data_IF_427363237172
#
_entry.id   IF_427363237172
#
_cell.length_a   1.000
_cell.length_b   1.000
_cell.length_c   1.000
_cell.angle_alpha   90.00
_cell.angle_beta   90.00
_cell.angle_gamma   90.00
#
_symmetry.space_group_name_H-M   'P 1'
#
loop_
_entity.id
_entity.type
_entity.pdbx_description
1 polymer ?
#
# COMPACT_ATOMS: atom_id res chain seq x y z
N UNK A 1 0.92 -4.36 6.24
CA UNK A 1 1.34 -2.67 5.47
C UNK A 1 -0.07 -1.77 4.79
N UNK A 2 -0.43 -0.95 5.41
CA UNK A 2 -1.78 -0.65 4.46
C UNK A 2 -0.90 0.91 3.97
N UNK A 3 -1.10 1.02 3.04
CA UNK A 3 -0.60 2.23 1.96
C UNK A 3 -1.63 3.09 1.44
N UNK A 4 -1.42 4.50 1.71
CA UNK A 4 -2.14 5.11 0.85
C UNK A 4 -2.04 6.72 0.32
N UNK A 5 -2.16 6.33 -1.37
CA UNK A 5 -1.10 7.92 -1.80
C UNK A 5 -2.46 8.51 -2.19
N UNK A 6 -2.56 9.59 -2.09
CA UNK A 6 -3.13 10.93 -2.92
C UNK A 6 -2.10 12.22 -3.08
N UNK A 7 -3.02 13.59 -3.54
CA UNK A 7 -2.32 14.70 -3.82
C UNK A 7 -1.95 15.41 -2.32
N UNK A 8 -3.66 15.41 -2.16
CA UNK A 8 -3.34 16.47 -0.70
C UNK A 8 -3.83 15.81 0.77
N UNK A 9 -3.22 16.23 1.35
CA UNK A 9 -3.44 15.95 2.84
C UNK A 9 -5.27 15.25 3.17
N UNK A 10 -6.22 16.34 3.11
CA UNK A 10 -7.24 16.22 2.68
C UNK A 10 -7.79 15.08 2.12
N UNK A 11 -7.52 14.63 1.24
CA UNK A 11 -7.74 13.87 0.78
C UNK A 11 -7.29 12.16 1.50
N UNK A 12 -6.82 12.33 2.53
CA UNK A 12 -6.50 11.12 3.28
C UNK A 12 -8.09 10.44 4.06
N UNK A 13 -8.36 9.66 3.72
CA UNK A 13 -9.58 9.29 4.18
C UNK A 13 -9.37 8.25 5.64
N UNK A 14 -10.19 8.36 6.17
CA UNK A 14 -9.90 7.58 7.15
C UNK A 14 -8.48 7.55 8.46
N UNK A 15 -7.32 8.65 7.93
CA UNK A 15 -6.45 8.84 8.42
C UNK A 15 -6.25 8.69 9.91
N UNK A 16 -7.30 9.84 10.84
CA UNK A 16 -7.40 9.74 12.07
C UNK A 16 -7.98 8.50 12.46
N UNK A 17 -9.32 7.75 12.30
CA UNK A 17 -9.69 6.36 12.13
C UNK A 17 -8.56 5.55 12.14
N UNK A 18 -7.08 5.49 11.90
CA UNK A 18 -6.66 4.48 11.22
C UNK A 18 -5.24 4.86 12.45
N UNK A 19 -4.82 6.08 12.69
CA UNK A 19 -3.87 6.63 13.56
C UNK A 19 -4.59 6.35 14.85
N UNK A 20 -5.37 6.76 14.94
CA UNK A 20 -5.54 7.19 16.13
C UNK A 20 -6.92 6.08 17.01
N UNK A 21 -8.24 5.84 16.36
CA UNK A 21 -9.32 5.22 16.86
C UNK A 21 -9.23 4.06 16.41
N UNK A 22 -8.38 2.83 15.93
CA UNK A 22 -8.41 1.45 15.97
C UNK A 22 -7.19 0.83 16.28
N UNK A 23 -6.09 1.97 16.73
CA UNK A 23 -5.10 1.40 17.56
C UNK A 23 -5.63 1.30 19.51
N UNK A 24 -6.54 2.35 19.49
CA UNK A 24 -7.24 2.76 21.10
C UNK A 24 -8.54 1.64 20.98
N UNK A 25 -8.97 1.25 20.03
CA UNK A 25 -9.68 0.46 20.07
C UNK A 25 -10.21 -0.99 21.21
N UNK A 26 -10.71 -1.07 21.92
CA UNK A 26 -10.80 -1.93 23.30
C UNK A 26 -10.74 -3.87 23.38
N UNK A 27 -11.36 -3.58 22.32
CA UNK A 27 -11.33 -5.29 21.49
C UNK A 27 -9.85 -5.85 20.45
N UNK A 28 -9.15 -4.88 19.69
CA UNK A 28 -8.73 -5.27 18.59
C UNK A 28 -7.20 -4.02 18.28
N UNK A 29 -7.68 -3.36 19.61
CA UNK A 29 -6.43 -2.47 19.48
C UNK A 29 -5.12 -2.78 19.71
N UNK A 30 -4.87 -3.65 20.78
CA UNK A 30 -3.16 -4.46 20.90
C UNK A 30 -3.15 -5.21 19.53
N UNK A 31 -3.80 -5.71 18.88
CA UNK A 31 -3.53 -6.94 17.54
C UNK A 31 -2.97 -5.34 16.60
N UNK A 32 -3.82 -4.41 16.44
CA UNK A 32 -3.38 -3.25 15.60
C UNK A 32 -1.75 -2.54 15.40
N UNK A 33 -1.94 -2.46 16.87
CA UNK A 33 -0.44 -1.85 17.32
C UNK A 33 0.19 -2.61 16.93
N UNK A 34 0.75 -4.05 17.01
CA UNK A 34 1.65 -4.94 16.56
C UNK A 34 1.71 -5.32 15.69
N UNK A 35 0.23 -5.30 14.30
CA UNK A 35 0.38 -5.88 13.00
C UNK A 35 0.18 -4.83 12.20
N UNK A 36 -0.35 -3.90 12.35
CA UNK A 36 -0.59 -2.74 11.63
C UNK A 36 0.37 -1.90 11.14
N UNK A 37 1.14 -1.37 10.27
CA UNK A 37 2.12 -0.04 10.03
C UNK A 37 1.07 0.71 8.82
N UNK A 38 0.90 1.48 8.83
CA UNK A 38 0.31 2.99 8.24
C UNK A 38 1.22 3.86 7.64
N UNK A 39 1.00 3.64 5.96
CA UNK A 39 2.28 4.63 5.62
C UNK A 39 1.68 5.17 4.21
N UNK A 40 0.82 6.55 4.79
CA UNK A 40 0.01 7.67 3.86
C UNK A 40 0.95 8.31 2.97
N UNK A 41 0.69 9.15 1.78
CA UNK A 41 2.15 9.82 0.98
C UNK A 41 1.11 10.70 0.18
N UNK A 42 1.65 12.00 0.17
CA UNK A 42 1.08 12.98 -0.28
C UNK A 42 1.67 13.44 -1.41
N UNK A 43 1.61 13.67 -2.74
CA UNK A 43 2.53 14.09 -3.76
C UNK A 43 2.54 16.07 -3.79
N UNK A 44 1.16 16.53 -3.35
CA UNK A 44 1.58 18.01 -3.61
C UNK A 44 1.52 19.18 -2.90
N UNK A 45 1.68 18.18 -1.59
CA UNK A 45 2.20 18.89 -0.14
C UNK A 45 3.23 18.35 0.43
N UNK A 46 3.96 19.17 1.07
CA UNK A 46 4.81 18.76 2.83
C UNK A 46 4.02 17.83 3.70
N UNK A 47 4.78 16.54 3.94
CA UNK A 47 3.93 15.61 4.60
C UNK A 47 5.26 14.46 4.82
N UNK A 48 5.19 13.83 5.99
CA UNK A 48 5.93 13.49 6.75
C UNK A 48 6.23 12.16 5.59
N UNK A 49 5.89 11.49 4.31
CA UNK A 49 5.98 10.91 3.35
C UNK A 49 5.35 11.34 1.94
N UNK A 50 6.29 12.14 1.47
CA UNK A 50 6.26 12.68 0.47
C UNK A 50 6.57 11.89 -0.98
N UNK A 51 5.90 12.09 -1.76
CA UNK A 51 5.99 11.34 -3.65
C UNK A 51 4.78 10.32 -4.04
N UNK A 52 4.99 9.83 -4.92
CA UNK A 52 4.28 8.35 -5.28
C UNK A 52 4.59 7.13 -4.64
N UNK A 53 3.41 6.39 -4.23
CA UNK A 53 3.95 4.90 -3.47
C UNK A 53 4.60 4.41 -4.83
N UNK A 54 4.44 4.07 -6.07
CA UNK A 54 5.40 3.76 -6.50
C UNK A 54 6.64 4.16 -6.45
N UNK A 55 7.29 5.31 -6.92
CA UNK A 55 8.19 5.91 -6.86
C UNK A 55 8.95 5.55 -5.21
N UNK A 56 8.33 5.71 -4.31
CA UNK A 56 8.82 4.84 -2.75
C UNK A 56 8.97 3.39 -2.70
N UNK A 57 8.40 3.29 -3.43
CA UNK A 57 8.55 1.58 -3.47
C UNK A 57 9.99 0.90 -4.37
N UNK A 58 9.85 1.70 -5.59
CA UNK A 58 11.13 1.44 -5.93
C UNK A 58 12.22 1.84 -5.59
N UNK A 59 12.50 3.20 -5.12
CA UNK A 59 13.50 3.88 -4.52
C UNK A 59 14.37 3.21 -3.23
N UNK A 60 12.84 2.04 -2.66
CA UNK A 60 13.48 1.58 -1.48
C UNK A 60 13.04 1.98 -0.47
N UNK A 61 12.59 3.52 -0.57
CA UNK A 61 12.20 4.41 1.09
C UNK A 61 11.23 3.93 1.57
N UNK A 62 10.56 3.45 1.23
CA UNK A 62 8.90 2.66 1.98
C UNK A 62 9.58 1.76 2.53
N UNK A 63 10.03 0.48 2.29
CA UNK A 63 10.55 -0.30 3.15
C UNK A 63 12.04 -0.20 4.20
N UNK A 64 12.35 0.91 3.96
CA UNK A 64 13.73 1.76 4.94
C UNK A 64 12.40 2.41 5.42
N UNK A 65 11.57 3.19 5.29
CA UNK A 65 11.15 3.97 6.67
C UNK A 65 10.25 3.26 7.27
N UNK A 66 9.73 1.63 6.43
CA UNK A 66 9.17 1.14 7.64
C UNK A 66 9.74 -0.03 8.56
N UNK A 67 11.25 0.24 8.29
CA UNK A 67 12.12 -0.55 8.98
C UNK A 67 12.25 -2.53 8.31
N UNK A 68 11.70 -2.21 6.93
CA UNK A 68 11.69 -3.80 6.72
C UNK A 68 12.33 -4.15 5.85
N UNK A 69 12.62 -5.28 5.43
CA UNK A 69 13.54 -6.04 4.31
C UNK A 69 12.98 -5.54 3.17
N UNK A 70 13.80 -5.71 2.25
CA UNK A 70 13.07 -5.78 0.10
C UNK A 70 12.39 -6.78 0.29
N UNK A 71 11.11 -6.27 -1.18
CA UNK A 71 9.72 -7.08 -1.47
C UNK A 71 10.47 -9.05 -1.61
N UNK A 72 9.86 -9.71 -1.13
CA UNK A 72 9.94 -11.08 -1.41
C UNK A 72 9.04 -11.72 -1.30
N UNK A 73 8.85 -12.75 -3.02
CA UNK A 73 7.67 -13.04 -3.05
C UNK A 73 7.11 -14.65 -2.40
N UNK A 74 8.56 -14.66 -2.11
CA UNK A 74 8.23 -16.02 -0.77
C UNK A 74 7.56 -16.05 0.20
N UNK A 75 7.33 -14.14 0.59
CA UNK A 75 6.68 -13.78 1.99
C UNK A 75 5.55 -12.75 2.12
N UNK A 76 5.86 -12.21 1.11
CA UNK A 76 5.24 -11.04 0.54
C UNK A 76 4.20 -11.21 -0.01
N UNK A 77 2.72 -10.44 0.23
CA UNK A 77 1.76 -10.88 -0.50
C UNK A 77 1.28 -9.26 -0.83
N UNK A 78 0.02 -8.31 -1.62
CA UNK A 78 -0.04 -7.55 -2.41
C UNK A 78 -1.44 -7.12 -2.61
N UNK A 79 -2.28 -6.64 -2.23
CA UNK A 79 -3.80 -6.24 -2.32
C UNK A 79 -3.32 -4.99 -3.10
N UNK A 80 -3.92 -4.38 -4.34
CA UNK A 80 -3.84 -3.51 -5.27
C UNK A 80 -5.47 -2.87 -5.64
N UNK A 81 -5.04 -1.62 -5.53
CA UNK A 81 -6.09 -0.54 -5.84
C UNK A 81 -6.17 0.32 -5.89
N UNK A 82 -6.43 1.27 -7.01
CA UNK A 82 -6.25 2.51 -7.39
C UNK A 82 -6.53 3.08 -8.83
N UNK A 83 -6.13 3.94 -9.53
CA UNK A 83 -6.10 3.95 -10.88
C UNK A 83 -5.76 3.39 -11.78
N UNK A 84 -6.42 3.07 -13.19
CA UNK A 84 -5.57 2.49 -13.88
C UNK A 84 -4.33 2.26 -14.38
N UNK A 85 -3.79 3.84 -14.34
CA UNK A 85 -2.27 3.56 -14.24
C UNK A 85 -1.47 3.98 -13.63
N UNK A 86 -1.73 3.89 -11.92
CA UNK A 86 -1.47 3.15 -11.10
C UNK A 86 -1.44 1.73 -10.81
N UNK A 87 -2.60 1.16 -11.22
CA UNK A 87 -2.39 -0.57 -11.20
C UNK A 87 -1.39 -0.94 -12.36
N UNK A 88 -1.86 -0.43 -13.07
CA UNK A 88 -0.55 -0.96 -14.51
C UNK A 88 0.98 -0.75 -14.33
N UNK A 89 1.18 0.57 -13.43
CA UNK A 89 2.66 1.10 -12.91
C UNK A 89 3.05 -0.32 -12.01
N UNK A 90 1.90 -0.50 -10.63
CA UNK A 90 2.39 -1.46 -9.48
C UNK A 90 2.47 -2.87 -10.39
N UNK A 91 1.51 -3.34 -11.45
CA UNK A 91 1.79 -4.17 -12.46
C UNK A 91 3.29 -4.58 -12.49
N UNK A 92 3.55 -3.81 -13.12
CA UNK A 92 5.01 -4.24 -13.89
C UNK A 92 6.05 -4.13 -12.92
N UNK A 93 6.28 -3.28 -11.45
CA UNK A 93 7.23 -3.27 -10.55
C UNK A 93 7.08 -4.44 -10.02
N UNK A 94 5.76 -5.41 -9.68
CA UNK A 94 5.89 -6.52 -9.39
C UNK A 94 6.06 -7.62 -9.93
N UNK A 95 5.38 -7.82 -11.38
CA UNK A 95 6.25 -8.69 -12.15
C UNK A 95 7.41 -8.75 -12.55
N UNK A 96 8.44 -7.57 -12.44
CA UNK A 96 9.78 -7.55 -12.89
C UNK A 96 10.41 -8.15 -11.70
N UNK A 97 9.96 -7.94 -10.21
CA UNK A 97 10.35 -8.43 -9.03
C UNK A 97 9.90 -9.95 -8.64
N UNK A 98 9.35 -10.36 -9.84
CA UNK A 98 9.23 -11.82 -9.76
C UNK A 98 7.66 -12.05 -8.69
N UNK A 99 6.66 -11.45 -8.47
CA UNK A 99 5.49 -11.30 -8.06
C UNK A 99 4.54 -11.76 -9.36
N UNK A 100 3.79 -12.33 -9.46
CA UNK A 100 2.32 -13.33 -10.08
C UNK A 100 1.12 -12.75 -9.44
N UNK A 101 0.73 -11.74 -10.83
CA UNK A 101 -1.31 -11.82 -10.16
C UNK A 101 -1.57 -13.35 -10.00
N UNK A 102 -2.65 -13.14 -8.97
CA UNK A 102 -3.77 -14.13 -8.49
C UNK A 102 -4.83 -14.14 -9.77
N UNK A 103 -4.62 -15.23 -10.81
CA UNK A 103 -5.78 -15.17 -11.51
C UNK A 103 -6.97 -16.43 -11.18
N UNK A 104 -7.84 -16.70 -11.96
CA UNK A 104 -8.90 -17.98 -11.51
C UNK A 104 -8.07 -19.26 -11.68
N UNK A 105 -8.37 -19.56 -10.72
CA UNK A 105 -7.86 -21.53 -10.62
C UNK A 105 -5.92 -20.96 -10.40
N UNK A 106 -5.23 -20.53 -10.50
CA UNK A 106 -4.18 -19.94 -9.71
C UNK A 106 -3.59 -18.87 -8.49
N UNK A 107 -3.10 -19.39 -7.56
CA UNK A 107 -2.58 -18.86 -6.66
C UNK A 107 -1.54 -17.95 -7.08
N UNK A 108 -1.37 -16.90 -7.01
CA UNK A 108 -0.32 -16.08 -6.78
C UNK A 108 0.06 -15.01 -5.59
N UNK A 109 0.92 -13.89 -5.93
CA UNK A 109 1.06 -12.87 -5.08
C UNK A 109 0.60 -11.69 -4.96
N UNK A 110 -0.03 -11.41 -5.52
CA UNK A 110 -0.78 -10.36 -5.78
C UNK A 110 -2.26 -10.07 -6.50
N UNK A 111 -3.41 -9.01 -5.69
CA UNK A 111 -4.93 -9.33 -6.26
C UNK A 111 -4.87 -7.97 -6.44
N UNK A 112 -5.59 -7.34 -7.62
CA UNK A 112 -6.01 -6.27 -7.84
C UNK A 112 -7.53 -6.11 -8.06
N UNK A 113 -8.42 -4.86 -7.59
CA UNK A 113 -9.36 -4.78 -7.07
C UNK A 113 -9.33 -3.42 -8.12
N UNK A 114 -10.65 -3.79 -9.13
CA UNK A 114 -10.69 -2.29 -10.28
C UNK A 114 -11.96 -1.79 -9.87
N UNK A 115 -11.91 -0.91 -8.97
CA UNK A 115 -12.76 -0.06 -8.39
C UNK A 115 -13.22 1.04 -9.49
N UNK A 116 -12.33 1.64 -10.22
CA UNK A 116 -12.39 2.70 -11.29
C UNK A 116 -12.13 1.95 -12.84
N UNK A 117 -13.01 0.98 -12.94
CA UNK A 117 -12.60 0.37 -14.32
C UNK A 117 -13.79 1.37 -15.24
N UNK A 118 -13.77 1.59 -16.56
CA UNK A 118 -14.53 2.13 -17.33
C UNK A 118 -14.99 1.20 -17.82
N UNK A 119 -16.81 1.05 -18.22
CA UNK A 119 -17.26 -0.05 -18.73
C UNK A 119 -17.64 0.76 -20.46
#
# INVERSE_FOLDING_TARGET
ILTHGVRNISELAYRDRIENELPNNEYFGDIVREKLLYYPTVTREEFRNQGRLTDLLTSGKLTADLGLEDLNPETDRFMLCGSPAMLADFTKILDERGFKETRSGDLGHYVIERAFVEK
#
